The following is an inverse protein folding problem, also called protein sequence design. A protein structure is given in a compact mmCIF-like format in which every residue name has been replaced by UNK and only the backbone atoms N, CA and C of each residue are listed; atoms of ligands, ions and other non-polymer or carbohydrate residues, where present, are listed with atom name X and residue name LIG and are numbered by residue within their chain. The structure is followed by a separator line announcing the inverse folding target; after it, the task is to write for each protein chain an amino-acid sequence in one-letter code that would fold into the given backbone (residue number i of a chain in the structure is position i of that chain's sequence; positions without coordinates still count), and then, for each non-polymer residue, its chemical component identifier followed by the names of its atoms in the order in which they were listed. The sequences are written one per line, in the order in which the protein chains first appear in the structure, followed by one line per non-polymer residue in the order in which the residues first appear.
data_IF_378472297790
#
_entry.id   IF_378472297790
#
_cell.length_a   1.000
_cell.length_b   1.000
_cell.length_c   1.000
_cell.angle_alpha   90.00
_cell.angle_beta   90.00
_cell.angle_gamma   90.00
#
_symmetry.space_group_name_H-M   'P 1'
#
loop_
_entity.id
_entity.type
_entity.pdbx_description
1 polymer ?
#
# COMPACT_ATOMS: atom_id res chain seq x y z
N UNK A 1 4.42 81.55 -115.98
CA UNK A 1 5.26 82.44 -115.05
C UNK A 1 3.89 82.89 -114.09
N UNK A 2 3.86 83.08 -113.04
CA UNK A 2 4.78 82.70 -111.72
C UNK A 2 4.11 82.54 -110.54
N UNK A 3 4.93 81.32 -109.93
CA UNK A 3 4.35 80.57 -108.36
C UNK A 3 4.32 81.89 -107.25
N UNK A 4 3.37 81.73 -106.56
CA UNK A 4 3.57 82.45 -105.47
C UNK A 4 2.95 83.12 -104.71
N UNK A 5 1.52 82.05 -104.52
CA UNK A 5 0.58 81.96 -103.95
C UNK A 5 0.28 81.22 -102.69
N UNK A 6 1.00 80.36 -102.17
CA UNK A 6 0.97 79.19 -101.27
C UNK A 6 1.32 79.12 -99.89
N UNK A 7 2.41 80.15 -100.02
CA UNK A 7 3.01 80.03 -98.31
C UNK A 7 2.63 81.25 -97.63
N UNK A 8 1.56 81.50 -97.28
CA UNK A 8 1.14 82.56 -96.20
C UNK A 8 -0.11 82.16 -95.10
N UNK A 9 -0.61 81.02 -95.17
CA UNK A 9 -1.57 80.44 -94.47
C UNK A 9 -0.81 79.16 -93.35
N UNK A 10 0.24 78.38 -93.09
CA UNK A 10 0.92 77.86 -92.52
C UNK A 10 1.28 78.59 -91.17
N UNK A 11 1.54 79.47 -91.27
CA UNK A 11 2.27 79.64 -89.82
C UNK A 11 1.31 80.00 -89.07
N UNK A 12 -0.10 80.69 -88.81
CA UNK A 12 -1.35 80.47 -87.85
C UNK A 12 -1.67 78.99 -87.31
N UNK A 13 -1.62 78.20 -87.69
CA UNK A 13 -2.07 76.67 -87.25
C UNK A 13 -0.98 75.96 -86.14
N UNK A 14 0.27 76.20 -86.20
CA UNK A 14 1.57 75.60 -85.40
C UNK A 14 1.71 76.23 -83.85
N UNK A 15 0.48 77.53 -83.79
CA UNK A 15 1.09 78.40 -82.37
C UNK A 15 0.18 77.67 -81.20
N UNK A 16 -0.82 77.68 -81.57
CA UNK A 16 -2.63 76.75 -80.97
C UNK A 16 -2.14 75.81 -80.72
N UNK A 17 -1.42 74.49 -80.62
CA UNK A 17 -0.90 73.08 -80.96
C UNK A 17 0.15 73.49 -79.47
N UNK A 18 0.89 74.07 -79.89
CA UNK A 18 1.89 73.99 -78.72
C UNK A 18 1.46 74.87 -77.04
N UNK A 19 0.90 75.36 -77.18
CA UNK A 19 0.01 76.24 -76.07
C UNK A 19 -1.08 75.80 -75.27
N UNK A 20 -1.89 74.63 -75.96
CA UNK A 20 -1.90 73.18 -75.38
C UNK A 20 -1.56 72.56 -74.59
N UNK A 21 -0.40 71.97 -75.32
CA UNK A 21 0.58 71.21 -74.88
C UNK A 21 1.36 71.73 -73.56
N UNK A 22 1.60 72.94 -73.55
CA UNK A 22 2.44 73.12 -72.38
C UNK A 22 1.21 73.13 -71.08
N UNK A 23 0.09 73.36 -71.33
CA UNK A 23 -1.08 73.73 -70.39
C UNK A 23 -1.16 72.45 -69.86
N UNK A 24 -1.52 71.59 -71.10
CA UNK A 24 -1.79 69.89 -70.45
C UNK A 24 -0.80 69.53 -69.53
N UNK A 25 0.95 69.76 -69.82
CA UNK A 25 2.03 68.98 -68.63
C UNK A 25 1.93 70.01 -67.81
N UNK A 26 1.78 71.27 -67.54
CA UNK A 26 1.74 71.72 -66.03
C UNK A 26 0.60 70.61 -65.39
N UNK A 27 -0.83 71.02 -66.08
CA UNK A 27 -2.13 70.06 -65.27
C UNK A 27 -1.52 68.68 -65.03
N UNK A 28 -1.03 68.14 -65.83
CA UNK A 28 -0.04 66.44 -65.60
C UNK A 28 0.56 67.15 -64.62
N UNK A 29 1.58 67.33 -64.68
CA UNK A 29 2.68 67.49 -63.38
C UNK A 29 1.78 68.23 -61.84
N UNK A 30 0.87 68.74 -61.90
CA UNK A 30 0.13 69.25 -60.84
C UNK A 30 -0.58 67.80 -59.60
N UNK A 31 -1.22 66.77 -61.03
CA UNK A 31 -1.72 66.32 -60.81
C UNK A 31 -0.46 64.73 -60.49
N UNK A 32 0.40 64.82 -61.33
CA UNK A 32 1.30 63.83 -60.60
C UNK A 32 2.34 64.17 -59.58
N UNK A 33 2.40 65.74 -59.02
CA UNK A 33 2.37 66.12 -57.90
C UNK A 33 1.93 65.86 -56.41
N UNK A 34 0.34 65.95 -57.07
CA UNK A 34 -0.54 65.76 -55.82
C UNK A 34 -0.77 64.04 -56.13
N UNK A 35 -0.44 63.27 -56.74
CA UNK A 35 -0.60 61.61 -56.84
C UNK A 35 0.73 60.89 -55.77
N UNK A 36 2.10 61.91 -56.39
CA UNK A 36 3.11 61.56 -55.69
C UNK A 36 3.37 62.00 -54.35
N UNK A 37 2.70 63.17 -53.96
CA UNK A 37 2.28 63.59 -52.56
C UNK A 37 1.58 62.73 -51.44
N UNK A 38 0.44 61.98 -52.17
CA UNK A 38 -0.32 61.65 -51.32
C UNK A 38 0.26 59.90 -51.18
N UNK A 39 1.03 59.59 -52.38
CA UNK A 39 1.89 58.34 -52.15
C UNK A 39 3.04 58.42 -50.96
N UNK A 40 3.63 59.79 -50.92
CA UNK A 40 4.62 59.65 -49.96
C UNK A 40 4.41 60.11 -48.47
N UNK A 41 3.50 60.29 -48.28
CA UNK A 41 2.95 60.59 -47.21
C UNK A 41 2.86 59.34 -46.59
N UNK A 42 1.61 58.25 -47.41
CA UNK A 42 1.29 57.07 -46.88
C UNK A 42 3.01 56.35 -46.20
N UNK A 43 3.39 56.57 -47.34
CA UNK A 43 5.04 55.19 -47.15
C UNK A 43 5.97 56.05 -46.08
N UNK A 44 6.06 57.17 -46.28
CA UNK A 44 6.80 58.21 -45.39
C UNK A 44 6.02 58.11 -43.80
N UNK A 45 6.87 57.50 -42.72
CA UNK A 45 6.47 58.19 -41.01
C UNK A 45 7.00 59.65 -41.27
N UNK A 46 8.22 60.27 -41.51
CA UNK A 46 8.97 61.52 -41.58
C UNK A 46 7.91 62.64 -42.04
N UNK A 47 7.29 62.26 -43.59
CA UNK A 47 6.86 63.05 -44.18
C UNK A 47 5.03 63.18 -43.47
N UNK A 48 4.31 62.37 -43.35
CA UNK A 48 3.41 62.00 -42.61
C UNK A 48 3.14 62.50 -40.97
N UNK A 49 4.85 62.47 -40.37
CA UNK A 49 4.71 63.49 -38.94
C UNK A 49 4.88 65.13 -39.58
N UNK A 50 5.78 65.16 -40.17
CA UNK A 50 5.67 66.88 -40.73
C UNK A 50 4.12 67.46 -41.41
N UNK A 51 3.72 66.70 -42.16
CA UNK A 51 2.16 67.40 -42.30
C UNK A 51 1.31 67.17 -40.96
N UNK A 52 1.27 66.12 -39.89
CA UNK A 52 0.68 66.48 -38.85
C UNK A 52 0.97 67.67 -38.12
N UNK A 53 2.36 67.85 -38.08
CA UNK A 53 2.73 68.75 -37.15
C UNK A 53 2.05 70.32 -38.10
N UNK A 54 2.39 70.31 -39.23
CA UNK A 54 1.92 71.84 -39.78
C UNK A 54 -0.01 72.22 -39.28
N UNK A 55 -0.66 71.10 -39.67
CA UNK A 55 -1.94 70.87 -39.39
C UNK A 55 -2.53 70.85 -37.89
N UNK A 56 -1.43 70.65 -36.87
CA UNK A 56 -1.31 70.86 -35.72
C UNK A 56 -1.21 72.36 -35.57
N UNK A 57 0.29 72.97 -35.84
CA UNK A 57 0.15 74.36 -35.96
C UNK A 57 -0.55 75.30 -36.41
N UNK A 58 -1.00 74.89 -38.04
CA UNK A 58 -2.46 75.73 -38.44
C UNK A 58 -3.65 75.89 -37.31
N UNK A 59 -4.14 74.99 -36.53
CA UNK A 59 -5.24 74.97 -36.18
C UNK A 59 -5.32 75.17 -34.21
N UNK A 60 -3.54 75.54 -34.02
CA UNK A 60 -3.34 76.39 -32.60
C UNK A 60 -4.27 77.47 -32.41
N UNK A 61 -4.27 78.40 -33.20
CA UNK A 61 -5.50 79.38 -33.27
C UNK A 61 -6.63 79.44 -32.91
N UNK A 62 -7.13 78.38 -33.40
CA UNK A 62 -8.47 78.12 -33.32
C UNK A 62 -9.32 77.48 -32.24
N UNK A 63 -8.51 77.41 -30.87
CA UNK A 63 -8.90 77.08 -29.26
C UNK A 63 -8.69 75.77 -29.48
N UNK A 64 -8.22 75.46 -27.79
CA UNK A 64 -7.55 74.20 -27.36
C UNK A 64 -8.44 73.21 -27.36
N UNK A 65 -9.71 73.43 -27.51
CA UNK A 65 -11.08 72.24 -27.50
C UNK A 65 -11.52 71.73 -28.65
N UNK A 66 -11.25 72.61 -29.87
CA UNK A 66 -11.72 72.04 -30.78
C UNK A 66 -10.63 71.62 -31.77
N UNK A 67 -9.27 71.57 -31.66
CA UNK A 67 -8.38 71.05 -32.20
C UNK A 67 -7.95 69.71 -31.78
N UNK A 68 -8.38 69.80 -30.09
CA UNK A 68 -7.92 68.62 -29.69
C UNK A 68 -9.55 66.90 -29.95
N UNK A 69 -10.17 68.04 -30.50
CA UNK A 69 -11.39 67.02 -30.61
C UNK A 69 -11.02 66.45 -32.31
N UNK A 70 -10.43 67.78 -32.90
CA UNK A 70 -10.39 66.82 -34.21
C UNK A 70 -8.82 66.40 -34.73
N UNK A 71 -7.68 66.07 -33.35
CA UNK A 71 -6.91 65.25 -33.72
C UNK A 71 -7.10 64.50 -32.84
N UNK A 72 -7.58 63.91 -32.21
CA UNK A 72 -7.94 62.73 -31.23
C UNK A 72 -8.71 61.94 -32.92
N UNK A 73 -10.02 62.08 -33.40
CA UNK A 73 -10.02 61.51 -34.52
C UNK A 73 -9.43 61.05 -35.54
N UNK A 74 -7.83 62.03 -35.83
CA UNK A 74 -7.18 61.63 -36.71
C UNK A 74 -6.61 60.00 -36.87
N UNK A 75 -5.94 59.31 -37.99
CA UNK A 75 -5.98 58.54 -37.91
C UNK A 75 -4.48 58.11 -37.51
N UNK A 76 -3.72 59.05 -37.33
CA UNK A 76 -2.46 58.87 -36.35
C UNK A 76 -2.46 58.58 -34.77
N UNK A 77 -3.16 59.42 -34.48
CA UNK A 77 -3.35 59.10 -32.78
C UNK A 77 -4.53 58.38 -32.55
N UNK A 78 -5.10 57.32 -32.75
CA UNK A 78 -6.39 56.32 -33.14
C UNK A 78 -4.56 54.91 -33.38
N UNK A 79 -3.90 55.27 -34.25
CA UNK A 79 -2.91 54.01 -34.74
C UNK A 79 -1.72 53.93 -33.59
N UNK A 80 -1.32 55.53 -33.13
CA UNK A 80 -0.64 55.29 -31.87
C UNK A 80 -1.23 54.52 -30.74
N UNK A 81 -2.32 55.10 -30.41
CA UNK A 81 -3.03 54.68 -29.47
C UNK A 81 -3.56 53.07 -29.47
N UNK A 82 -3.83 52.59 -30.33
CA UNK A 82 -3.78 51.11 -30.40
C UNK A 82 -2.48 50.53 -30.07
N UNK A 83 -1.68 50.94 -31.01
CA UNK A 83 0.07 50.40 -30.28
C UNK A 83 0.15 50.35 -29.21
N UNK A 84 -0.03 51.39 -28.35
CA UNK A 84 0.30 51.31 -27.32
C UNK A 84 -0.81 51.07 -26.38
N UNK A 85 -2.27 50.65 -26.80
CA UNK A 85 -3.08 49.38 -26.21
C UNK A 85 -2.31 47.66 -26.27
N UNK A 86 -2.09 47.69 -27.96
CA UNK A 86 -1.39 46.34 -28.12
C UNK A 86 -0.18 46.06 -27.48
N UNK A 87 0.87 46.79 -27.17
CA UNK A 87 1.82 46.74 -26.31
C UNK A 87 1.61 46.68 -24.63
N UNK A 88 0.58 47.31 -24.13
CA UNK A 88 0.36 46.56 -22.93
C UNK A 88 -0.69 45.53 -22.67
N UNK A 89 -1.24 45.13 -23.63
CA UNK A 89 -2.06 43.95 -23.51
C UNK A 89 -0.74 43.22 -23.76
N UNK A 90 0.23 42.65 -24.21
CA UNK A 90 1.12 42.47 -24.25
C UNK A 90 2.25 42.21 -23.27
N UNK A 91 2.08 43.18 -22.49
CA UNK A 91 3.20 43.22 -21.05
C UNK A 91 2.39 42.41 -20.19
N UNK A 92 1.11 42.43 -20.42
CA UNK A 92 0.18 41.80 -19.25
C UNK A 92 -0.03 40.64 -19.42
N UNK A 93 0.27 40.05 -20.93
CA UNK A 93 -0.19 38.60 -21.48
C UNK A 93 1.69 38.08 -20.49
N UNK A 94 2.82 38.76 -20.73
CA UNK A 94 4.00 38.40 -20.14
C UNK A 94 3.56 38.38 -19.15
N UNK A 95 3.10 38.91 -18.19
CA UNK A 95 3.40 39.10 -16.89
C UNK A 95 2.24 38.01 -16.00
N UNK A 96 0.90 37.45 -16.65
CA UNK A 96 0.31 36.69 -16.31
C UNK A 96 1.11 35.05 -16.83
N UNK A 97 1.75 35.05 -17.90
CA UNK A 97 2.69 33.96 -17.78
C UNK A 97 3.57 33.68 -17.26
N UNK A 98 4.85 34.23 -16.56
CA UNK A 98 5.78 34.65 -15.71
C UNK A 98 5.33 33.94 -14.29
N UNK A 99 3.64 34.48 -13.63
CA UNK A 99 3.11 34.54 -12.98
C UNK A 99 2.80 32.88 -12.59
N UNK A 100 2.12 32.20 -14.29
CA UNK A 100 1.70 30.74 -14.23
C UNK A 100 3.04 30.10 -14.43
N UNK A 101 4.30 30.92 -14.80
CA UNK A 101 5.70 30.04 -14.47
C UNK A 101 6.09 29.21 -12.96
N UNK A 102 6.35 30.75 -12.70
CA UNK A 102 6.24 30.27 -11.16
C UNK A 102 5.55 29.56 -10.16
N UNK A 103 4.44 29.77 -10.35
CA UNK A 103 3.37 28.93 -9.71
C UNK A 103 3.64 27.10 -10.24
N UNK A 104 3.82 27.12 -11.54
CA UNK A 104 4.00 25.97 -12.00
C UNK A 104 6.05 25.16 -11.49
N UNK A 105 6.40 25.94 -11.53
CA UNK A 105 7.66 25.76 -10.67
C UNK A 105 7.89 25.47 -9.25
N UNK A 106 6.96 26.11 -8.83
CA UNK A 106 6.52 25.83 -7.17
C UNK A 106 5.95 24.84 -7.37
N UNK A 107 5.22 24.61 -8.04
CA UNK A 107 4.36 22.99 -7.99
C UNK A 107 4.74 21.95 -8.61
N UNK A 108 5.82 21.98 -9.07
CA UNK A 108 6.62 20.84 -9.64
C UNK A 108 8.23 20.72 -8.40
N UNK A 109 8.72 21.18 -7.53
CA UNK A 109 9.11 21.90 -6.51
C UNK A 109 8.94 20.75 -5.31
N UNK A 110 7.50 21.18 -5.32
CA UNK A 110 6.88 20.51 -3.80
C UNK A 110 6.40 19.20 -4.55
N UNK A 111 5.95 18.98 -5.90
CA UNK A 111 5.84 17.45 -6.01
C UNK A 111 6.70 16.36 -5.84
N UNK A 112 8.53 17.19 -6.12
CA UNK A 112 9.22 16.59 -5.96
C UNK A 112 10.02 16.12 -4.41
N UNK A 113 9.99 16.91 -4.01
CA UNK A 113 9.72 16.95 -2.18
C UNK A 113 8.99 16.09 -1.89
N UNK A 114 7.68 15.98 -2.20
CA UNK A 114 6.83 14.85 -2.15
C UNK A 114 7.38 13.36 -2.43
N UNK A 115 7.37 13.00 -3.63
CA UNK A 115 8.26 12.40 -4.26
C UNK A 115 9.14 11.50 -3.95
N UNK A 116 9.98 12.33 -3.32
CA UNK A 116 11.29 11.89 -2.55
C UNK A 116 10.86 11.46 -0.49
N UNK A 117 9.89 11.79 -0.67
CA UNK A 117 9.11 11.94 1.01
C UNK A 117 8.51 10.24 0.71
N UNK A 118 7.80 10.12 -0.27
CA UNK A 118 7.12 9.07 -0.64
C UNK A 118 8.11 7.69 -0.97
N UNK A 119 9.53 8.01 -1.74
CA UNK A 119 10.13 6.81 -1.82
C UNK A 119 10.85 6.45 -0.90
N UNK A 120 11.02 7.30 0.05
CA UNK A 120 11.98 6.74 1.36
C UNK A 120 10.97 6.29 2.45
N UNK A 121 9.77 6.76 2.28
CA UNK A 121 8.72 5.82 3.33
C UNK A 121 8.35 4.92 2.72
N UNK A 122 8.11 4.39 1.15
CA UNK A 122 8.17 2.83 0.47
C UNK A 122 9.30 2.05 0.81
N UNK A 123 10.73 2.67 0.87
CA UNK A 123 11.93 2.09 1.28
C UNK A 123 11.85 1.54 2.84
N UNK A 124 11.50 2.33 3.45
CA UNK A 124 11.45 1.99 5.02
C UNK A 124 10.01 0.73 5.14
N UNK A 125 9.00 1.11 4.46
CA UNK A 125 8.16 -0.02 4.48
C UNK A 125 8.43 -1.05 4.26
N UNK A 126 8.87 -1.54 3.02
CA UNK A 126 9.70 -2.80 2.29
C UNK A 126 10.51 -3.37 3.26
N UNK A 127 11.56 -2.56 3.87
CA UNK A 127 12.55 -3.19 5.02
C UNK A 127 11.96 -3.98 5.90
N UNK A 128 10.72 -3.29 6.47
CA UNK A 128 9.96 -3.57 7.69
C UNK A 128 8.77 -4.77 7.35
N UNK A 129 8.46 -4.76 5.89
CA UNK A 129 8.10 -6.07 5.96
C UNK A 129 8.67 -7.27 5.89
N UNK A 130 9.63 -7.14 5.07
CA UNK A 130 10.76 -8.53 5.33
C UNK A 130 11.29 -8.91 6.15
N UNK A 131 11.64 -7.86 7.26
CA UNK A 131 11.60 -8.29 8.66
C UNK A 131 10.87 -8.81 8.94
N UNK A 132 9.43 -8.22 8.96
CA UNK A 132 8.04 -9.31 9.52
C UNK A 132 7.97 -10.15 8.89
N UNK A 133 8.39 -10.52 7.57
CA UNK A 133 8.31 -11.65 7.00
C UNK A 133 9.41 -13.17 7.23
N UNK A 134 10.69 -12.68 7.65
CA UNK A 134 11.26 -13.22 8.08
C UNK A 134 10.87 -13.98 9.58
N UNK A 135 10.27 -12.43 10.70
CA UNK A 135 9.97 -13.05 11.96
C UNK A 135 8.99 -14.02 12.20
N UNK A 136 7.92 -13.88 10.91
CA UNK A 136 6.88 -14.69 11.11
C UNK A 136 7.35 -16.57 10.70
N UNK A 137 8.40 -16.26 9.83
CA UNK A 137 8.22 -17.90 9.33
C UNK A 137 9.06 -18.28 10.30
N UNK A 138 10.30 -17.92 10.94
CA UNK A 138 10.54 -18.03 12.40
C UNK A 138 9.79 -19.08 13.80
N UNK A 139 8.80 -17.67 13.52
CA UNK A 139 7.96 -17.80 14.23
C UNK A 139 7.08 -19.31 13.91
N UNK A 140 6.55 -19.53 12.57
CA UNK A 140 5.82 -20.67 12.12
C UNK A 140 6.68 -21.87 12.32
N UNK A 141 7.66 -21.89 12.10
CA UNK A 141 9.11 -23.21 11.89
C UNK A 141 9.13 -23.42 13.48
N UNK A 142 8.68 -22.78 14.67
CA UNK A 142 9.06 -22.89 15.72
C UNK A 142 7.69 -23.81 16.52
N UNK A 143 7.04 -23.05 15.93
CA UNK A 143 5.51 -23.59 16.29
C UNK A 143 5.34 -25.05 15.87
N UNK A 144 5.94 -25.29 14.55
CA UNK A 144 5.56 -26.21 13.52
C UNK A 144 6.50 -27.65 14.03
N UNK A 145 7.57 -27.09 14.70
CA UNK A 145 9.07 -27.67 15.14
C UNK A 145 7.92 -28.32 16.86
N UNK A 146 7.77 -27.51 17.52
CA UNK A 146 7.56 -27.44 19.00
C UNK A 146 6.55 -28.40 18.89
N UNK A 147 5.14 -28.12 18.03
CA UNK A 147 4.08 -28.79 18.08
C UNK A 147 4.17 -30.84 17.30
N UNK A 148 5.04 -30.84 16.50
CA UNK A 148 5.36 -31.91 15.71
C UNK A 148 6.13 -32.98 16.72
N UNK A 149 6.92 -32.17 17.80
CA UNK A 149 7.58 -33.47 18.72
C UNK A 149 6.23 -33.58 19.92
N UNK A 150 5.91 -32.54 20.43
CA UNK A 150 4.42 -33.02 20.84
C UNK A 150 3.87 -34.11 20.53
N UNK A 151 3.15 -33.70 19.38
CA UNK A 151 2.32 -34.85 18.50
C UNK A 151 3.04 -36.11 18.71
N UNK A 152 4.11 -36.65 18.54
CA UNK A 152 5.11 -37.99 18.12
C UNK A 152 4.88 -38.57 19.87
N UNK A 153 5.24 -37.71 20.71
CA UNK A 153 5.25 -37.85 22.16
C UNK A 153 4.06 -38.11 22.79
N UNK A 154 2.86 -37.67 22.30
CA UNK A 154 1.43 -37.94 22.33
C UNK A 154 1.17 -39.14 22.26
N UNK A 155 1.64 -39.34 20.61
CA UNK A 155 0.75 -40.61 20.16
C UNK A 155 1.86 -41.98 20.79
N UNK A 156 2.99 -41.97 20.60
CA UNK A 156 3.56 -42.88 21.56
C UNK A 156 3.32 -43.43 23.17
N UNK A 157 3.14 -42.19 23.70
CA UNK A 157 2.34 -42.37 24.80
C UNK A 157 1.56 -42.56 24.74
N UNK A 158 0.32 -42.47 24.36
CA UNK A 158 -0.85 -43.30 23.96
C UNK A 158 -1.01 -44.99 23.15
N UNK A 159 0.45 -45.39 23.31
CA UNK A 159 0.16 -46.30 22.53
C UNK A 159 1.00 -46.93 23.53
N UNK A 160 1.69 -46.71 24.23
CA UNK A 160 2.67 -47.71 25.42
C UNK A 160 1.07 -47.49 26.64
N UNK A 161 0.38 -47.02 26.56
CA UNK A 161 -0.80 -47.00 27.57
C UNK A 161 -1.83 -48.16 27.39
N UNK A 162 -2.49 -48.09 26.07
CA UNK A 162 -3.01 -49.03 25.64
C UNK A 162 -2.22 -50.37 25.58
N UNK A 163 -1.19 -50.57 24.63
CA UNK A 163 -0.63 -51.47 24.41
C UNK A 163 0.08 -52.34 26.03
N UNK A 164 0.25 -51.97 27.27
CA UNK A 164 0.22 -52.02 28.42
C UNK A 164 -1.07 -52.42 29.00
N UNK A 165 -2.59 -52.44 28.83
CA UNK A 165 -3.61 -52.40 29.65
C UNK A 165 -3.67 -54.01 29.95
N UNK A 166 -2.82 -55.08 29.04
CA UNK A 166 -2.87 -56.23 29.12
C UNK A 166 -2.53 -56.99 30.33
N UNK A 167 -0.86 -56.50 30.65
CA UNK A 167 0.03 -56.23 31.73
C UNK A 167 -0.60 -55.66 32.57
N UNK A 168 -1.27 -54.50 32.87
CA UNK A 168 -1.83 -53.54 33.79
C UNK A 168 -3.31 -54.67 34.88
N UNK A 169 -3.53 -55.78 34.36
CA UNK A 169 -4.78 -56.25 34.57
C UNK A 169 -3.99 -57.34 35.57
N UNK A 170 -2.53 -57.79 35.55
CA UNK A 170 -2.07 -58.99 36.18
C UNK A 170 -1.40 -58.19 37.53
N UNK A 171 -2.20 -58.99 38.46
CA UNK A 171 -1.57 -58.37 39.90
C UNK A 171 -0.18 -58.38 40.08
N UNK A 172 0.48 -57.15 40.82
CA UNK A 172 1.51 -57.37 41.06
C UNK A 172 2.75 -56.87 39.95
N UNK A 173 2.29 -57.41 38.81
CA UNK A 173 3.40 -57.36 37.73
C UNK A 173 2.28 -56.08 37.05
N UNK A 174 1.10 -55.75 36.90
CA UNK A 174 0.32 -54.75 36.26
C UNK A 174 1.09 -53.20 37.29
N UNK A 175 1.07 -53.01 38.85
CA UNK A 175 1.52 -52.10 39.31
C UNK A 175 2.88 -52.10 39.19
N UNK A 176 3.84 -53.14 38.85
CA UNK A 176 5.31 -52.38 38.40
C UNK A 176 5.09 -51.83 36.61
N UNK A 177 4.39 -52.25 35.90
CA UNK A 177 4.11 -51.81 34.61
C UNK A 177 3.20 -50.31 34.95
N UNK A 178 2.24 -50.49 35.34
CA UNK A 178 1.34 -48.44 35.62
C UNK A 178 2.58 -48.02 36.72
N UNK A 179 3.56 -48.16 37.25
CA UNK A 179 4.52 -47.21 37.73
C UNK A 179 5.26 -46.90 36.62
N UNK A 180 6.02 -47.58 36.33
CA UNK A 180 7.03 -47.64 35.05
C UNK A 180 6.09 -47.02 33.81
N UNK A 181 4.99 -46.79 32.90
CA UNK A 181 4.24 -45.54 32.45
C UNK A 181 4.07 -44.74 32.91
N UNK A 182 3.42 -44.50 33.98
CA UNK A 182 3.57 -43.49 34.65
C UNK A 182 4.73 -42.37 34.64
N UNK A 183 6.24 -43.16 35.05
CA UNK A 183 7.73 -42.68 34.78
C UNK A 183 7.56 -42.17 33.96
N UNK A 184 6.97 -42.60 32.25
CA UNK A 184 7.37 -42.46 31.39
C UNK A 184 6.16 -40.90 31.04
N UNK A 185 5.15 -41.01 31.46
CA UNK A 185 4.21 -39.79 31.41
C UNK A 185 4.63 -38.54 31.94
N UNK A 186 5.59 -39.04 33.35
CA UNK A 186 5.81 -37.47 33.85
C UNK A 186 7.03 -37.31 32.90
N UNK A 187 7.46 -38.04 32.37
CA UNK A 187 8.88 -37.71 31.62
C UNK A 187 8.68 -37.21 30.30
N UNK A 188 7.63 -37.85 29.62
CA UNK A 188 7.32 -36.94 28.32
C UNK A 188 6.40 -35.54 28.91
N UNK A 189 5.79 -35.41 29.94
CA UNK A 189 5.06 -33.87 30.20
C UNK A 189 6.59 -32.84 30.50
N UNK A 190 7.60 -33.35 30.63
CA UNK A 190 8.23 -32.64 31.48
C UNK A 190 9.14 -32.26 30.16
N UNK A 191 9.12 -32.94 28.90
CA UNK A 191 9.84 -32.57 27.62
C UNK A 191 9.13 -31.96 26.93
N UNK A 192 7.72 -32.21 27.43
CA UNK A 192 6.58 -31.16 26.57
C UNK A 192 6.47 -29.50 27.30
N UNK A 193 6.86 -29.51 28.46
CA UNK A 193 6.87 -28.18 28.86
C UNK A 193 8.23 -27.54 28.86
N UNK A 194 9.25 -28.24 28.35
CA UNK A 194 9.94 -27.60 27.98
C UNK A 194 10.08 -26.84 26.32
N UNK A 195 9.57 -27.86 25.43
CA UNK A 195 9.09 -27.31 24.14
C UNK A 195 8.13 -26.30 24.14
N UNK A 196 7.29 -26.01 25.12
CA UNK A 196 6.54 -25.31 24.94
C UNK A 196 7.63 -23.89 25.58
N UNK A 197 8.50 -24.36 26.38
CA UNK A 197 9.15 -23.07 27.03
C UNK A 197 10.10 -22.75 25.81
N UNK A 198 10.50 -23.51 24.46
CA UNK A 198 11.10 -22.59 23.81
C UNK A 198 10.55 -22.17 23.07
N UNK A 199 8.86 -22.69 22.56
CA UNK A 199 8.15 -21.68 22.10
C UNK A 199 8.11 -20.58 22.68
N UNK A 200 7.82 -20.30 23.87
CA UNK A 200 8.00 -18.95 24.78
C UNK A 200 8.74 -18.19 24.76
N UNK A 201 9.94 -18.83 24.28
CA UNK A 201 11.32 -17.43 24.09
C UNK A 201 11.41 -16.97 22.58
N UNK A 202 10.55 -17.86 21.84
CA UNK A 202 10.91 -17.57 20.25
C UNK A 202 9.32 -16.40 20.24
N UNK A 203 8.30 -16.48 20.97
CA UNK A 203 7.42 -15.16 20.71
C UNK A 203 7.46 -14.26 22.15
N UNK A 204 8.64 -14.77 23.06
CA UNK A 204 8.77 -13.22 23.93
C UNK A 204 7.87 -13.34 25.36
N UNK A 205 7.03 -14.54 25.42
CA UNK A 205 5.90 -14.75 26.51
C UNK A 205 6.96 -15.31 27.44
N UNK A 206 6.38 -15.00 28.71
CA UNK A 206 6.86 -15.68 30.21
C UNK A 206 6.73 -16.91 30.01
N UNK A 207 7.80 -17.78 30.85
CA UNK A 207 8.15 -18.80 30.32
C UNK A 207 7.41 -19.64 31.43
N UNK A 208 7.19 -21.00 31.76
CA UNK A 208 6.17 -21.62 32.48
C UNK A 208 7.23 -22.47 33.29
N UNK A 209 6.85 -22.60 34.70
CA UNK A 209 7.47 -23.64 35.49
C UNK A 209 7.69 -25.04 35.53
N UNK A 210 8.75 -25.42 34.50
CA UNK A 210 8.83 -26.71 34.44
C UNK A 210 9.12 -27.72 35.77
N UNK A 211 9.58 -26.95 36.77
CA UNK A 211 10.02 -27.63 38.02
C UNK A 211 8.58 -28.27 38.70
N UNK A 212 7.41 -27.73 38.49
CA UNK A 212 5.89 -28.38 38.76
C UNK A 212 5.75 -29.73 38.12
N UNK A 213 6.23 -29.96 36.88
CA UNK A 213 7.00 -31.44 36.48
C UNK A 213 7.38 -32.11 36.29
N UNK A 214 8.83 -31.75 36.10
CA UNK A 214 10.15 -32.76 36.28
C UNK A 214 10.28 -32.57 37.73
N UNK A 215 9.85 -31.98 38.96
CA UNK A 215 9.88 -32.65 40.41
C UNK A 215 8.89 -33.36 40.65
N UNK A 216 8.14 -34.21 39.65
CA UNK A 216 7.51 -35.09 40.35
C UNK A 216 7.93 -36.24 40.53
N UNK A 217 8.28 -36.97 41.91
CA UNK A 217 8.38 -38.39 42.00
C UNK A 217 7.61 -39.49 41.97
N UNK A 218 7.97 -40.38 41.08
CA UNK A 218 7.03 -41.34 41.14
C UNK A 218 7.22 -42.07 42.00
N UNK A 219 6.18 -42.87 42.57
CA UNK A 219 6.10 -43.67 43.41
C UNK A 219 6.84 -45.18 43.10
N UNK A 220 7.16 -45.98 43.98
CA UNK A 220 8.06 -47.25 44.02
C UNK A 220 6.46 -48.21 43.75
N UNK A 221 7.01 -49.53 43.30
CA UNK A 221 5.88 -50.56 43.50
C UNK A 221 5.71 -51.16 44.37
N UNK A 222 6.55 -51.09 45.43
CA UNK A 222 5.94 -51.61 47.09
C UNK A 222 5.19 -50.26 47.86
N UNK A 223 5.43 -49.73 47.31
CA UNK A 223 5.05 -48.52 47.77
C UNK A 223 3.05 -48.55 47.31
N UNK A 224 3.14 -48.20 46.10
CA UNK A 224 1.57 -48.16 45.54
C UNK A 224 1.17 -49.96 45.46
N UNK A 225 1.88 -51.09 45.58
CA UNK A 225 1.12 -52.37 46.19
C UNK A 225 0.80 -52.28 47.69
N UNK A 226 1.37 -51.59 48.71
CA UNK A 226 1.25 -51.64 49.78
C UNK A 226 -0.03 -50.98 50.39
N UNK A 227 0.27 -50.00 49.27
CA UNK A 227 -1.49 -48.70 49.25
C UNK A 227 -2.62 -49.62 48.73
N UNK A 228 -2.77 -50.45 47.85
CA UNK A 228 -3.43 -50.84 47.18
C UNK A 228 -4.18 -52.01 48.17
N UNK A 229 -3.49 -52.63 48.68
CA UNK A 229 -3.81 -53.57 50.02
C UNK A 229 -4.64 -53.23 51.12
N UNK A 230 -4.18 -51.87 51.62
CA UNK A 230 -4.23 -51.37 52.97
C UNK A 230 -5.96 -50.06 52.90
N UNK A 231 -6.25 -50.26 51.28
CA UNK A 231 -7.47 -49.08 51.17
C UNK A 231 -8.05 -49.60 49.59
N UNK A 232 -7.80 -50.33 48.98
CA UNK A 232 -8.34 -50.82 47.83
C UNK A 232 -9.55 -49.96 47.50
N UNK A 233 -10.68 -50.56 48.13
CA UNK A 233 -11.88 -49.82 47.97
C UNK A 233 -11.95 -48.76 48.00
N UNK A 234 -11.25 -47.73 48.64
CA UNK A 234 -11.11 -46.14 48.84
C UNK A 234 -10.98 -45.72 47.62
N UNK A 235 -9.36 -46.67 47.09
CA UNK A 235 -8.87 -46.19 45.86
C UNK A 235 -9.74 -46.21 44.82
N UNK A 236 -10.48 -47.89 44.66
CA UNK A 236 -11.59 -48.15 43.78
C UNK A 236 -12.82 -47.01 43.59
N UNK A 237 -13.26 -46.95 44.58
CA UNK A 237 -14.26 -45.60 44.44
C UNK A 237 -13.84 -44.27 43.53
N UNK A 238 -12.81 -43.56 44.05
CA UNK A 238 -12.10 -42.73 43.67
C UNK A 238 -11.54 -42.33 42.25
N UNK A 239 -10.90 -44.07 41.65
CA UNK A 239 -10.55 -43.66 40.49
C UNK A 239 -12.02 -44.40 39.42
N UNK A 240 -13.31 -45.09 39.97
CA UNK A 240 -14.42 -44.97 39.55
C UNK A 240 -15.12 -43.31 39.42
N UNK A 241 -14.87 -42.90 40.04
CA UNK A 241 -15.69 -41.21 40.09
C UNK A 241 -15.08 -40.36 38.69
N UNK A 242 -13.86 -40.59 39.07
CA UNK A 242 -13.53 -39.79 37.85
C UNK A 242 -13.26 -40.55 36.44
N UNK A 243 -13.30 -41.54 36.28
CA UNK A 243 -13.41 -42.17 35.03
C UNK A 243 -15.13 -42.00 34.65
N UNK A 244 -15.65 -42.20 35.32
CA UNK A 244 -17.19 -41.82 35.46
C UNK A 244 -17.70 -40.28 35.20
N UNK A 245 -16.38 -40.04 35.32
CA UNK A 245 -16.71 -38.15 35.20
C UNK A 245 -16.17 -37.68 33.44
N UNK A 246 -14.48 -38.61 33.28
CA UNK A 246 -14.31 -38.17 31.60
C UNK A 246 -15.07 -38.92 30.62
N UNK A 247 -16.03 -40.06 31.12
CA UNK A 247 -16.60 -40.87 30.27
C UNK A 247 -17.91 -39.67 29.64
N UNK A 248 -18.10 -38.90 30.35
CA UNK A 248 -19.36 -37.96 30.33
C UNK A 248 -18.97 -36.99 29.57
N UNK A 249 -17.35 -36.64 29.27
CA UNK A 249 -16.91 -35.51 28.72
C UNK A 249 -17.35 -36.05 26.88
N UNK A 250 -16.67 -37.46 26.86
CA UNK A 250 -15.95 -38.23 25.51
C UNK A 250 -17.48 -38.59 24.95
N UNK A 251 -18.35 -38.79 25.45
CA UNK A 251 -19.73 -39.14 25.30
C UNK A 251 -20.41 -38.04 23.53
N UNK A 252 -19.81 -36.60 23.90
CA UNK A 252 -20.31 -35.84 23.25
C UNK A 252 -19.64 -35.65 21.78
N UNK A 253 -18.58 -36.30 21.81
CA UNK A 253 -17.70 -36.18 20.29
C UNK A 253 -17.55 -38.11 19.59
N UNK A 254 -18.05 -38.69 19.86
CA UNK A 254 -17.47 -40.09 18.77
C UNK A 254 -18.93 -41.26 19.35
N UNK A 255 -18.98 -41.92 18.55
CA UNK A 255 -19.44 -43.25 18.66
C UNK A 255 -20.02 -43.75 19.98
N UNK A 256 -20.63 -44.25 20.64
CA UNK A 256 -21.17 -44.27 22.23
C UNK A 256 -19.94 -45.32 22.20
N UNK A 257 -19.27 -45.42 23.29
CA UNK A 257 -18.67 -46.38 24.34
C UNK A 257 -19.08 -46.00 25.65
N UNK A 258 -20.25 -46.89 26.06
CA UNK A 258 -20.89 -46.76 27.14
C UNK A 258 -20.06 -47.59 28.11
N UNK A 259 -18.58 -47.11 28.99
CA UNK A 259 -17.94 -47.76 29.70
C UNK A 259 -18.26 -46.82 31.09
N UNK A 260 -19.36 -47.32 31.50
CA UNK A 260 -19.60 -46.62 33.41
C UNK A 260 -19.07 -47.56 34.00
N UNK A 261 -17.99 -47.48 34.80
CA UNK A 261 -17.57 -47.99 35.91
C UNK A 261 -18.54 -48.28 37.09
N UNK A 262 -18.83 -49.65 38.14
CA UNK A 262 -19.43 -49.45 39.34
C UNK A 262 -19.20 -48.89 40.37
N UNK A 263 -19.80 -48.06 40.55
CA UNK A 263 -19.58 -47.12 42.03
C UNK A 263 -19.01 -47.97 43.28
N UNK A 264 -19.69 -49.43 43.26
CA UNK A 264 -19.75 -49.84 44.91
C UNK A 264 -18.25 -51.14 43.95
N UNK A 265 -17.73 -51.50 44.71
CA UNK A 265 -16.47 -52.46 44.38
C UNK A 265 -17.10 -53.80 44.35
N UNK A 266 -16.80 -54.55 44.00
CA UNK A 266 -17.16 -56.28 43.66
C UNK A 266 -16.68 -56.64 45.57
N UNK A 267 -17.68 -57.32 45.97
CA UNK A 267 -17.36 -57.76 47.49
C UNK A 267 -16.24 -58.98 47.03
N UNK A 268 -15.17 -58.81 47.33
CA UNK A 268 -14.05 -59.59 47.15
C UNK A 268 -13.01 -59.78 48.27
N UNK A 269 -12.55 -60.84 48.76
CA UNK A 269 -11.50 -60.63 49.59
C UNK A 269 -9.99 -60.22 48.96
N UNK A 270 -9.02 -60.03 49.52
CA UNK A 270 -7.90 -59.91 48.98
C UNK A 270 -7.55 -61.04 48.57
N UNK A 271 -7.73 -62.14 48.89
CA UNK A 271 -7.30 -63.75 48.77
C UNK A 271 -8.03 -63.97 47.41
N UNK A 272 -9.65 -63.65 46.92
CA UNK A 272 -10.21 -64.33 46.07
C UNK A 272 -9.48 -63.28 44.79
N UNK A 273 -9.19 -62.08 44.83
CA UNK A 273 -8.17 -61.54 44.03
C UNK A 273 -6.89 -61.90 43.80
N UNK A 274 -5.86 -62.68 44.21
CA UNK A 274 -4.79 -63.27 44.33
C UNK A 274 -5.05 -64.65 43.64
N UNK A 275 -6.15 -65.34 43.70
CA UNK A 275 -6.81 -66.85 42.85
C UNK A 275 -7.41 -66.53 41.44
N UNK A 276 -8.31 -65.37 41.65
CA UNK A 276 -8.43 -64.87 40.32
C UNK A 276 -6.97 -64.10 39.29
N UNK A 277 -6.39 -63.96 39.88
CA UNK A 277 -4.71 -63.80 39.51
C UNK A 277 -4.14 -65.20 38.86
N UNK A 278 -4.36 -65.86 39.75
CA UNK A 278 -3.52 -67.20 39.31
C UNK A 278 -4.43 -67.59 38.29
N UNK A 279 -5.84 -67.74 38.27
CA UNK A 279 -6.36 -68.27 36.95
C UNK A 279 -6.22 -67.53 35.94
N UNK A 280 -6.06 -66.18 35.64
CA UNK A 280 -6.13 -65.13 34.81
C UNK A 280 -4.60 -65.72 33.90
N UNK A 281 -3.81 -65.87 35.16
CA UNK A 281 -2.04 -65.38 34.65
C UNK A 281 -2.33 -67.37 33.73
N UNK A 282 -2.66 -68.44 34.47
CA UNK A 282 -2.57 -69.81 33.48
C UNK A 282 -3.43 -69.88 32.15
N UNK A 283 -4.50 -68.72 32.33
CA UNK A 283 -5.04 -68.24 31.13
C UNK A 283 -4.29 -67.64 29.61
N UNK A 284 -3.45 -66.26 29.91
CA UNK A 284 -2.57 -65.86 29.32
C UNK A 284 -1.30 -66.96 28.67
N UNK A 285 -1.08 -68.12 29.62
CA UNK A 285 0.23 -69.06 29.40
C UNK A 285 -0.48 -70.06 28.24
N UNK A 286 -1.52 -70.24 28.81
CA UNK A 286 -2.39 -71.21 27.70
C UNK A 286 -2.58 -70.67 26.30
N UNK A 287 -3.10 -69.26 26.17
CA UNK A 287 -2.79 -68.65 25.14
C UNK A 287 -1.92 -67.65 24.27
N UNK A 288 -1.16 -68.12 24.69
CA UNK A 288 0.67 -67.87 24.13
C UNK A 288 0.97 -68.93 24.03
N UNK A 289 0.88 -70.20 24.52
CA UNK A 289 1.71 -71.46 23.93
C UNK A 289 0.82 -71.98 23.06
N UNK A 290 -0.22 -71.44 22.42
CA UNK A 290 -1.00 -71.98 21.16
C UNK A 290 -0.76 -71.05 19.86
#
# INVERSE_FOLDING_TARGET
MDSTFQHEQESKSKGASVWKRIKNMLLFLSFLGLVSLNIATLVSDSLHAAAFNVLRSALVPLGSGLTEKILRSAPVVKRKHDVEVAIQEQRDKYMELEKKYERLKGSHTKLNTNHKKLEASHTEISKKHNMLEIKSARKAEAVQKASRRMANRTVVGARRNIASLPGESIPLIGTALIVGITAWDIYDSCENLKDLNELNDVFQHQREDQTQVCSIKVPTKEWVTAKARENWREAYEAAANEINKAAKFTQSHTERIEVTVPKTPPIMTWEEIEERYDDFVKLIEDWFMR
#
